data_IF_219709096085
#
_entry.id   IF_219709096085
#
_cell.length_a   1.000
_cell.length_b   1.000
_cell.length_c   1.000
_cell.angle_alpha   90.00
_cell.angle_beta   90.00
_cell.angle_gamma   90.00
#
_symmetry.space_group_name_H-M   'P 1'
#
loop_
_entity.id
_entity.type
_entity.pdbx_description
1 polymer ?
#
# COMPACT_ATOMS: atom_id res chain seq x y z
N UNK A 1 19.64 18.56 -34.31
CA UNK A 1 18.51 18.80 -33.25
C UNK A 1 18.94 17.09 -32.76
N UNK A 2 19.16 17.34 -31.17
CA UNK A 2 18.70 15.80 -30.51
C UNK A 2 18.06 16.28 -29.30
N UNK A 3 17.01 15.40 -28.88
CA UNK A 3 15.51 15.76 -28.29
C UNK A 3 15.98 15.65 -26.96
N UNK A 4 15.57 16.47 -26.11
CA UNK A 4 15.51 16.74 -24.49
C UNK A 4 14.73 15.88 -23.98
N UNK A 5 15.17 14.83 -23.32
CA UNK A 5 14.23 14.31 -22.26
C UNK A 5 13.37 14.69 -20.94
N UNK A 6 12.16 15.23 -21.59
CA UNK A 6 11.37 15.93 -19.88
C UNK A 6 11.21 14.51 -18.73
N UNK A 7 11.85 15.71 -17.76
CA UNK A 7 11.54 15.12 -16.48
C UNK A 7 9.64 15.32 -16.29
N UNK A 8 9.41 14.25 -15.61
CA UNK A 8 7.85 14.59 -15.08
C UNK A 8 7.82 14.34 -13.37
N UNK A 9 7.87 15.75 -13.05
CA UNK A 9 7.46 15.80 -11.82
C UNK A 9 6.30 15.04 -11.06
N UNK A 10 6.42 14.40 -9.64
CA UNK A 10 5.54 13.27 -9.48
C UNK A 10 5.00 14.33 -7.93
N UNK A 11 3.98 15.06 -8.27
CA UNK A 11 3.58 15.69 -6.88
C UNK A 11 3.04 14.98 -6.28
N UNK A 12 3.41 14.69 -4.64
CA UNK A 12 2.92 13.43 -3.83
C UNK A 12 1.74 14.64 -2.78
N UNK A 13 0.30 14.43 -3.18
CA UNK A 13 -0.40 15.33 -2.35
C UNK A 13 -1.10 14.35 -1.18
N UNK A 14 -0.68 14.45 -0.14
CA UNK A 14 -0.90 14.29 1.69
C UNK A 14 -1.57 15.18 1.87
N UNK A 15 -3.21 14.60 2.06
CA UNK A 15 -3.88 15.36 2.70
C UNK A 15 -4.62 14.81 4.04
N UNK A 16 -4.53 15.55 4.98
CA UNK A 16 -4.95 15.17 6.55
C UNK A 16 -6.65 15.29 6.85
N UNK A 17 -7.36 14.31 7.39
CA UNK A 17 -8.26 14.42 7.25
C UNK A 17 -8.95 14.37 8.83
N UNK A 18 -9.95 15.82 9.52
CA UNK A 18 -10.54 16.07 10.57
C UNK A 18 -11.87 14.78 10.11
N UNK A 19 -12.30 15.07 11.77
CA UNK A 19 -13.72 13.89 11.82
C UNK A 19 -14.91 14.83 12.08
N UNK A 20 -15.94 14.94 11.78
CA UNK A 20 -17.41 15.31 11.90
C UNK A 20 -18.53 14.54 11.41
N UNK A 21 -19.28 14.34 12.76
CA UNK A 21 -20.37 13.40 12.86
C UNK A 21 -21.42 13.71 12.39
N UNK A 22 -22.16 12.46 12.25
CA UNK A 22 -23.21 11.93 11.19
C UNK A 22 -24.52 12.14 11.04
N UNK A 23 -25.37 12.77 10.22
CA UNK A 23 -27.05 12.36 10.50
C UNK A 23 -27.43 11.93 9.00
N UNK A 24 -28.42 11.05 8.59
CA UNK A 24 -28.86 10.10 7.41
C UNK A 24 -29.91 10.21 6.49
N UNK A 25 -29.41 10.65 5.74
CA UNK A 25 -30.82 9.58 4.35
C UNK A 25 -30.54 10.24 2.66
N UNK A 26 -30.71 9.15 2.15
CA UNK A 26 -31.40 8.43 0.91
C UNK A 26 -31.22 9.48 -0.14
N UNK A 27 -30.52 9.27 -1.81
CA UNK A 27 -31.23 8.40 -2.67
C UNK A 27 -29.86 8.70 -3.91
N UNK A 28 -29.40 7.15 -4.27
CA UNK A 28 -28.99 6.65 -5.50
C UNK A 28 -28.46 7.78 -6.56
N UNK A 29 -27.24 7.31 -7.01
CA UNK A 29 -26.55 8.13 -8.02
C UNK A 29 -25.25 6.37 -8.14
N UNK A 30 -25.16 5.95 -9.38
CA UNK A 30 -23.98 4.70 -9.62
C UNK A 30 -22.79 5.81 -9.81
N UNK A 31 -22.32 5.29 -8.39
CA UNK A 31 -20.61 5.57 -8.29
C UNK A 31 -20.20 4.64 -7.47
N UNK A 32 -19.00 3.77 -7.98
CA UNK A 32 -18.07 3.20 -7.30
C UNK A 32 -18.06 3.22 -6.13
N UNK A 33 -18.47 2.14 -5.14
CA UNK A 33 -18.87 2.10 -3.82
C UNK A 33 -18.74 0.52 -3.35
N UNK A 34 -17.45 0.48 -2.47
CA UNK A 34 -17.10 -0.58 -2.00
C UNK A 34 -15.52 -1.02 -1.75
N UNK A 35 -14.67 -0.27 -0.80
CA UNK A 35 -15.11 -0.25 0.63
C UNK A 35 -14.26 0.50 1.54
N UNK A 36 -14.44 1.18 2.16
CA UNK A 36 -14.19 1.13 3.78
C UNK A 36 -14.58 0.00 4.43
N UNK A 37 -14.15 -0.93 4.62
CA UNK A 37 -13.56 -1.98 5.37
C UNK A 37 -12.71 -2.61 5.99
N UNK A 38 -11.69 -1.74 6.42
CA UNK A 38 -10.30 -1.66 6.57
C UNK A 38 -10.64 -3.60 7.50
N UNK A 39 -10.67 -4.47 7.28
CA UNK A 39 -10.47 -6.18 7.63
C UNK A 39 -11.58 -7.09 6.59
N UNK A 40 -11.23 -6.79 5.41
CA UNK A 40 -11.67 -7.75 4.53
C UNK A 40 -9.94 -8.74 3.93
N UNK A 41 -9.76 -9.94 4.31
CA UNK A 41 -8.89 -10.64 3.66
C UNK A 41 -8.76 -10.74 2.23
N UNK A 42 -8.87 -9.64 1.66
CA UNK A 42 -8.98 -9.71 0.11
C UNK A 42 -7.72 -10.65 -0.15
N UNK A 43 -8.21 -11.55 -0.27
CA UNK A 43 -7.23 -12.94 -1.52
C UNK A 43 -7.20 -12.67 -2.80
N UNK A 44 -5.82 -12.55 -3.21
CA UNK A 44 -5.74 -12.88 -4.62
C UNK A 44 -5.65 -14.30 -5.61
N UNK A 45 -5.76 -14.09 -7.04
CA UNK A 45 -6.07 -15.65 -7.57
C UNK A 45 -5.56 -16.47 -7.38
N UNK A 46 -4.22 -16.32 -6.54
CA UNK A 46 -3.23 -17.63 -6.33
C UNK A 46 -4.20 -18.19 -4.42
N UNK A 47 -4.79 -17.27 -3.99
CA UNK A 47 -5.58 -17.65 -2.47
C UNK A 47 -4.44 -16.25 -1.50
N UNK A 48 -3.84 -16.47 -1.84
CA UNK A 48 -2.50 -15.15 -0.77
C UNK A 48 -3.54 -14.13 -0.67
N UNK A 49 -3.29 -13.73 0.50
CA UNK A 49 -3.89 -12.78 1.51
C UNK A 49 -3.49 -11.27 1.22
N UNK A 50 -4.43 -10.45 0.75
CA UNK A 50 -3.69 -8.87 0.62
C UNK A 50 -4.72 -7.94 1.35
N UNK A 51 -2.89 -6.78 1.78
CA UNK A 51 -3.28 -5.66 3.02
C UNK A 51 -3.44 -4.38 2.02
N UNK A 52 -3.72 -3.80 1.46
CA UNK A 52 -3.66 -2.23 0.72
C UNK A 52 -3.21 -1.24 1.63
N UNK A 53 -1.99 -1.32 1.28
CA UNK A 53 -1.43 0.05 2.29
C UNK A 53 -1.90 1.73 1.10
N UNK A 54 -2.16 1.31 0.14
CA UNK A 54 -2.48 2.67 -1.19
C UNK A 54 -3.21 2.24 -2.04
N UNK A 55 -3.80 3.20 -3.07
CA UNK A 55 -4.05 2.50 -4.29
C UNK A 55 -3.22 1.95 -5.44
N UNK A 56 -1.51 2.20 -4.94
CA UNK A 56 -0.78 1.51 -5.80
C UNK A 56 0.15 1.03 -5.35
N UNK A 57 0.11 0.52 -3.77
CA UNK A 57 1.18 -0.19 -2.77
C UNK A 57 0.26 -1.00 -1.88
N UNK A 58 0.58 -2.65 -1.73
CA UNK A 58 0.45 -3.81 -1.07
C UNK A 58 1.21 -4.30 -0.18
N UNK A 59 0.93 -4.79 0.59
CA UNK A 59 1.24 -6.29 1.61
C UNK A 59 0.65 -7.34 1.21
N UNK A 60 1.46 -8.19 0.39
CA UNK A 60 0.58 -9.94 0.20
C UNK A 60 1.56 -10.38 1.44
N UNK A 61 0.36 -11.59 2.22
CA UNK A 61 1.48 -13.21 2.42
C UNK A 61 1.02 -14.05 1.64
N UNK A 62 1.98 -14.39 1.28
CA UNK A 62 1.96 -15.52 0.21
C UNK A 62 3.39 -17.22 0.87
N UNK A 63 3.41 -17.83 0.30
CA UNK A 63 4.77 -19.01 0.05
C UNK A 63 5.31 -18.68 -0.90
N UNK A 64 6.79 -18.59 -0.65
CA UNK A 64 7.78 -19.39 -1.40
C UNK A 64 7.69 -20.50 -2.43
N UNK A 65 8.28 -20.67 -3.32
CA UNK A 65 8.34 -21.99 -3.93
C UNK A 65 8.48 -22.94 -3.37
N UNK A 66 9.31 -23.00 -2.20
CA UNK A 66 10.05 -24.02 -1.04
C UNK A 66 8.59 -24.07 0.19
N UNK A 67 7.64 -23.45 0.10
CA UNK A 67 6.34 -23.64 1.09
C UNK A 67 6.97 -22.87 1.96
N UNK A 68 7.71 -22.04 2.00
CA UNK A 68 8.05 -20.98 3.32
C UNK A 68 6.92 -19.80 3.44
N UNK A 69 6.66 -18.93 5.01
CA UNK A 69 5.79 -18.02 4.05
C UNK A 69 6.26 -16.67 4.05
N UNK A 70 6.00 -15.81 3.32
CA UNK A 70 7.02 -14.52 3.16
C UNK A 70 6.05 -13.87 3.12
N UNK A 71 6.43 -12.04 3.40
CA UNK A 71 5.84 -10.82 3.78
C UNK A 71 5.89 -10.50 2.00
N UNK A 72 5.18 -10.13 0.97
CA UNK A 72 5.62 -9.40 0.00
C UNK A 72 4.94 -7.82 0.16
N UNK A 73 5.99 -6.80 0.12
CA UNK A 73 5.20 -5.15 0.26
C UNK A 73 5.53 -4.72 -1.21
N UNK A 74 4.68 -4.27 -1.68
CA UNK A 74 4.78 -3.62 -3.47
C UNK A 74 3.98 -2.96 -4.20
N UNK A 75 4.75 -1.44 -4.57
CA UNK A 75 4.01 -1.22 -5.26
C UNK A 75 3.19 -1.91 -6.84
N UNK A 76 1.79 -1.50 -7.05
CA UNK A 76 1.59 -2.04 -8.38
C UNK A 76 0.99 -0.78 -8.85
N UNK A 77 0.77 -0.94 -10.28
CA UNK A 77 0.43 -0.58 -11.14
C UNK A 77 -0.88 -1.43 -12.01
N UNK A 78 -1.33 -0.01 -12.99
CA UNK A 78 -2.27 -0.73 -14.09
C UNK A 78 -2.15 -0.85 -15.22
N UNK A 79 -1.78 -1.71 -16.11
CA UNK A 79 -1.46 -1.48 -17.47
C UNK A 79 -3.01 -2.49 -18.55
N UNK A 80 -3.64 -1.88 -19.87
CA UNK A 80 -4.77 -2.52 -20.33
C UNK A 80 -5.65 -2.75 -19.12
N UNK A 81 -5.84 -2.27 -17.84
CA UNK A 81 -6.71 -2.98 -16.71
C UNK A 81 -6.42 -4.09 -15.71
N UNK A 82 -5.26 -4.43 -16.29
CA UNK A 82 -4.57 -5.69 -15.38
C UNK A 82 -3.40 -4.90 -14.62
N UNK A 83 -3.91 -5.15 -13.17
CA UNK A 83 -2.61 -4.94 -12.03
C UNK A 83 -1.67 -5.83 -12.32
N UNK A 84 -0.10 -5.36 -12.56
CA UNK A 84 0.96 -5.68 -12.92
C UNK A 84 1.91 -5.10 -11.35
N UNK A 85 2.88 -6.01 -10.91
CA UNK A 85 3.54 -6.00 -9.73
C UNK A 85 5.03 -5.05 -9.95
N UNK A 86 4.87 -3.68 -9.08
CA UNK A 86 5.99 -2.90 -9.57
C UNK A 86 7.55 -3.08 -8.99
N UNK A 87 7.97 -2.28 -8.19
CA UNK A 87 9.15 -2.06 -7.43
C UNK A 87 8.56 -2.60 -5.50
N UNK A 88 9.60 -3.23 -4.55
CA UNK A 88 8.84 -3.67 -3.60
C UNK A 88 10.11 -4.97 -3.02
N UNK A 89 9.96 -5.41 -2.05
CA UNK A 89 11.00 -7.24 -1.33
C UNK A 89 9.85 -7.47 -1.13
N UNK A 90 10.16 -8.70 -1.12
CA UNK A 90 9.40 -9.74 -0.57
C UNK A 90 10.54 -10.67 0.74
N UNK A 91 9.88 -10.22 1.86
CA UNK A 91 10.67 -10.64 3.09
C UNK A 91 10.51 -11.74 3.51
N UNK A 92 11.46 -12.86 3.61
CA UNK A 92 11.28 -13.77 4.67
C UNK A 92 10.61 -13.57 5.87
N UNK A 93 9.95 -15.18 6.93
CA UNK A 93 9.19 -14.29 8.01
C UNK A 93 10.71 -13.85 9.09
N UNK A 94 11.94 -14.63 8.32
CA UNK A 94 12.71 -14.38 9.87
C UNK A 94 13.19 -12.84 9.69
N UNK A 95 13.22 -11.81 8.60
CA UNK A 95 13.26 -10.89 8.62
C UNK A 95 12.54 -9.60 8.90
N UNK A 96 10.86 -10.48 8.61
CA UNK A 96 9.54 -9.45 8.68
C UNK A 96 9.66 -9.53 10.27
N UNK A 97 9.60 -10.67 10.83
CA UNK A 97 10.10 -10.62 12.39
C UNK A 97 11.14 -9.67 13.01
N UNK A 98 12.07 -9.53 12.14
CA UNK A 98 13.18 -8.66 13.05
C UNK A 98 12.67 -7.03 12.59
N UNK A 99 12.04 -6.87 11.70
CA UNK A 99 11.83 -5.31 11.66
C UNK A 99 10.28 -4.87 12.02
N UNK A 100 9.68 -6.30 12.82
CA UNK A 100 8.62 -6.30 13.77
C UNK A 100 9.23 -5.60 15.07
N UNK A 101 10.78 -6.79 15.74
CA UNK A 101 10.85 -6.07 16.72
C UNK A 101 11.99 -4.31 16.82
N UNK A 102 12.19 -4.34 15.70
CA UNK A 102 12.99 -2.97 15.53
C UNK A 102 11.76 -1.69 15.67
N UNK A 103 10.64 -1.94 15.53
CA UNK A 103 9.44 -0.74 15.13
C UNK A 103 9.56 0.47 16.03
N UNK A 104 9.81 -0.06 17.19
CA UNK A 104 9.88 1.17 18.44
C UNK A 104 11.08 2.40 17.83
N UNK A 105 12.20 1.86 17.28
CA UNK A 105 13.23 2.12 16.97
C UNK A 105 12.93 3.29 15.75
N UNK A 106 12.58 2.32 15.04
CA UNK A 106 11.66 2.88 13.71
C UNK A 106 11.28 4.52 13.76
N UNK A 107 10.31 4.03 14.91
CA UNK A 107 9.32 5.27 15.33
C UNK A 107 10.05 6.38 16.10
N UNK A 108 11.09 5.95 16.91
CA UNK A 108 12.07 7.48 17.66
C UNK A 108 12.74 7.95 16.65
N UNK A 109 13.19 7.29 15.71
CA UNK A 109 13.78 7.86 14.70
C UNK A 109 12.87 8.65 13.38
N UNK A 110 12.05 8.51 13.15
CA UNK A 110 10.90 9.19 12.41
C UNK A 110 10.12 10.06 13.17
N UNK A 111 10.38 10.43 14.69
CA UNK A 111 9.66 11.38 15.34
C UNK A 111 10.97 12.35 15.41
N UNK A 112 12.47 12.28 15.22
CA UNK A 112 13.46 12.62 15.44
C UNK A 112 13.76 13.58 14.30
N UNK A 113 13.27 13.07 13.22
CA UNK A 113 13.17 14.11 11.75
C UNK A 113 13.14 15.14 11.26
N UNK A 114 13.68 16.05 11.35
CA UNK A 114 13.48 17.55 11.10
C UNK A 114 11.64 17.30 10.04
N UNK A 115 10.61 18.02 10.27
CA UNK A 115 9.89 18.62 9.53
C UNK A 115 10.00 19.38 8.44
N UNK A 116 10.19 19.20 7.31
CA UNK A 116 10.22 19.98 6.32
C UNK A 116 9.29 21.05 6.32
N UNK A 117 9.60 22.41 6.27
CA UNK A 117 8.21 23.90 6.06
C UNK A 117 7.74 24.15 5.16
#
# INVERSE_FOLDING_TARGET
>A
MGKVRKHSDSESDDGEIEFKKPRPAKKKKVETKTAEKSNDNTRDAKGDAIFALSNKRRVTVRAFPNGEPAIDIRETYVVNGEQRPGKGICLPLVQWKKLVELLPDIEEAITALPKKK
#
